data_IF_320967798262
#
_entry.id   IF_320967798262
#
_cell.length_a   1.000
_cell.length_b   1.000
_cell.length_c   1.000
_cell.angle_alpha   90.00
_cell.angle_beta   90.00
_cell.angle_gamma   90.00
#
_symmetry.space_group_name_H-M   'P 1'
#
loop_
_entity.id
_entity.type
_entity.pdbx_description
1 polymer ?
#
# COMPACT_ATOMS: atom_id res chain seq x y z
N UNK A 1 13.24 -16.59 -20.52
CA UNK A 1 12.02 -16.44 -20.55
C UNK A 1 11.37 -15.49 -19.61
N UNK A 2 10.16 -14.97 -20.55
CA UNK A 2 9.45 -13.91 -19.42
C UNK A 2 9.23 -14.37 -18.45
N UNK A 3 9.83 -13.21 -17.41
CA UNK A 3 8.96 -13.29 -16.15
C UNK A 3 7.61 -13.29 -16.15
N UNK A 4 6.63 -14.09 -15.19
CA UNK A 4 5.53 -13.55 -15.18
C UNK A 4 4.89 -13.09 -13.28
N UNK A 5 4.73 -11.83 -13.58
CA UNK A 5 3.98 -11.17 -12.14
C UNK A 5 2.51 -11.67 -12.12
N UNK A 6 2.05 -12.12 -11.12
CA UNK A 6 0.84 -12.24 -10.90
C UNK A 6 0.01 -11.65 -9.65
N UNK A 7 -0.53 -10.36 -10.63
CA UNK A 7 -0.71 -9.05 -9.71
C UNK A 7 -2.26 -9.53 -9.40
N UNK A 8 -3.05 -10.53 -9.67
CA UNK A 8 -4.47 -11.09 -8.55
C UNK A 8 -3.67 -11.59 -7.76
N UNK A 9 -2.80 -12.59 -7.32
CA UNK A 9 -2.33 -12.80 -6.34
C UNK A 9 -1.54 -11.73 -5.36
N UNK A 10 -0.57 -11.01 -5.96
CA UNK A 10 -0.20 -10.20 -4.87
C UNK A 10 -1.21 -9.07 -4.58
N UNK A 11 -2.78 -8.61 -5.19
CA UNK A 11 -3.77 -8.03 -4.74
C UNK A 11 -4.19 -8.92 -3.64
N UNK A 12 -4.64 -10.35 -3.61
CA UNK A 12 -5.18 -10.77 -2.44
C UNK A 12 -4.11 -11.07 -1.75
N UNK A 13 -2.61 -11.04 -1.69
CA UNK A 13 -2.17 -11.15 -0.82
C UNK A 13 -1.47 -9.76 0.33
N UNK A 14 -1.99 -9.32 -0.55
CA UNK A 14 -2.09 -7.21 0.16
C UNK A 14 -3.11 -7.00 1.06
N UNK A 15 -4.54 -7.50 0.26
CA UNK A 15 -5.87 -7.16 1.12
C UNK A 15 -5.90 -7.96 2.45
N UNK A 16 -5.57 -9.44 2.14
CA UNK A 16 -5.45 -10.24 3.40
C UNK A 16 -4.25 -9.87 4.38
N UNK A 17 -3.51 -9.47 4.08
CA UNK A 17 -2.33 -8.57 5.19
C UNK A 17 -2.80 -7.64 6.22
N UNK A 18 -3.27 -6.81 5.31
CA UNK A 18 -4.12 -5.42 5.33
C UNK A 18 -5.34 -5.71 6.84
N UNK A 19 -6.03 -6.56 6.19
CA UNK A 19 -7.52 -6.95 6.94
C UNK A 19 -7.20 -8.07 8.27
N UNK A 20 -6.18 -8.38 7.73
CA UNK A 20 -5.77 -9.33 9.01
C UNK A 20 -5.00 -8.39 10.30
N UNK A 21 -4.26 -7.37 9.70
CA UNK A 21 -3.91 -6.22 10.27
C UNK A 21 -4.62 -5.49 11.17
N UNK A 22 -5.62 -5.19 10.48
CA UNK A 22 -7.00 -4.05 11.06
C UNK A 22 -7.81 -5.09 11.67
N UNK A 23 -7.52 -6.31 11.67
CA UNK A 23 -9.13 -7.36 12.41
C UNK A 23 -8.49 -7.41 13.88
N UNK A 24 -7.20 -7.46 13.80
CA UNK A 24 -6.12 -7.89 15.09
C UNK A 24 -5.67 -7.00 15.18
N UNK A 25 -5.91 -5.62 15.26
CA UNK A 25 -5.37 -4.63 15.80
C UNK A 25 -5.29 -4.32 17.27
N UNK A 26 -3.79 -4.45 17.91
CA UNK A 26 -3.62 -3.99 19.36
C UNK A 26 -3.07 -2.62 19.60
N UNK A 27 -3.11 -1.61 20.30
CA UNK A 27 -2.51 -0.63 20.51
C UNK A 27 -1.31 -0.31 20.92
N UNK A 28 -0.88 -1.45 22.16
CA UNK A 28 0.14 -2.07 22.92
C UNK A 28 1.30 -2.28 21.96
N UNK A 29 0.61 -3.37 20.84
CA UNK A 29 1.51 -4.34 20.29
C UNK A 29 1.64 -3.37 19.27
N UNK A 30 1.20 -2.54 18.73
CA UNK A 30 1.30 -1.83 17.36
C UNK A 30 2.29 -0.95 17.34
N UNK A 31 3.38 -1.30 16.41
CA UNK A 31 4.61 -0.56 15.94
C UNK A 31 3.84 1.07 14.94
N UNK A 32 2.80 1.24 15.66
CA UNK A 32 2.26 3.09 14.74
C UNK A 32 3.18 3.73 15.21
N UNK A 33 3.13 4.93 14.45
CA UNK A 33 3.09 6.53 15.06
C UNK A 33 2.55 7.17 15.89
N UNK A 34 2.96 7.80 16.63
CA UNK A 34 2.14 8.41 17.74
C UNK A 34 1.48 7.63 18.94
N UNK A 35 1.01 8.13 19.73
CA UNK A 35 0.30 7.76 21.65
C UNK A 35 -0.46 6.92 20.98
N UNK A 36 -0.13 5.59 21.67
CA UNK A 36 -1.28 4.20 22.10
C UNK A 36 -2.56 4.89 22.46
N UNK A 37 -2.83 5.74 23.19
CA UNK A 37 -4.82 6.21 23.20
C UNK A 37 -4.82 6.63 22.27
N UNK A 38 -4.01 7.22 21.22
CA UNK A 38 -4.94 7.92 19.80
C UNK A 38 -5.46 7.25 18.98
N UNK A 39 -6.32 7.41 18.25
CA UNK A 39 -7.24 7.24 17.38
C UNK A 39 -6.11 7.15 16.12
N UNK A 40 -5.88 6.14 14.84
CA UNK A 40 -5.41 6.18 13.81
C UNK A 40 -6.25 7.03 12.72
N UNK A 41 -5.37 7.86 11.96
CA UNK A 41 -5.70 9.00 11.19
C UNK A 41 -4.83 9.09 9.98
N UNK A 42 -4.02 8.53 9.62
CA UNK A 42 -3.48 7.66 8.88
C UNK A 42 -3.44 6.67 8.72
N UNK A 43 -3.62 5.56 8.07
CA UNK A 43 -2.91 4.67 6.94
C UNK A 43 -1.87 4.55 6.28
N UNK A 44 -0.69 4.61 6.42
CA UNK A 44 0.41 5.00 5.39
C UNK A 44 0.63 3.70 5.38
N UNK A 45 0.61 3.37 3.89
CA UNK A 45 1.29 2.28 2.94
C UNK A 45 2.21 2.42 2.22
N UNK A 46 3.36 1.70 1.90
CA UNK A 46 4.53 1.61 0.83
C UNK A 46 4.77 0.97 0.22
N UNK A 47 5.62 0.78 -0.86
CA UNK A 47 6.18 -0.71 -1.54
C UNK A 47 7.56 -0.02 -2.16
N UNK A 48 8.38 -0.91 -2.36
CA UNK A 48 9.28 -0.82 -2.84
C UNK A 48 9.64 -2.11 -4.18
N UNK A 49 9.80 -2.42 -5.42
CA UNK A 49 9.98 -3.40 -6.10
C UNK A 49 11.92 -3.14 -6.80
N UNK A 50 12.84 -2.76 -5.60
CA UNK A 50 14.05 -2.49 -5.96
C UNK A 50 14.37 -3.26 -4.69
N UNK A 51 16.06 -4.37 -5.12
CA UNK A 51 16.64 -4.69 -4.10
C UNK A 51 16.46 -5.88 -3.46
N UNK A 52 14.92 -5.70 -2.95
CA UNK A 52 14.14 -6.96 -1.81
C UNK A 52 13.03 -7.09 -1.86
N UNK A 53 12.04 -6.20 -2.91
CA UNK A 53 11.39 -6.18 -3.11
C UNK A 53 9.97 -6.50 -1.77
N UNK A 54 8.70 -5.37 -1.37
CA UNK A 54 8.07 -5.09 -0.46
C UNK A 54 7.21 -4.65 -0.60
N UNK A 55 6.03 -4.82 0.45
CA UNK A 55 4.85 -3.98 0.75
C UNK A 55 5.03 -3.47 2.40
N UNK A 56 4.70 -2.65 2.72
CA UNK A 56 4.76 -2.13 3.49
C UNK A 56 3.23 -1.18 4.83
N UNK A 57 2.67 -1.76 5.40
CA UNK A 57 1.70 -0.53 6.13
C UNK A 57 2.22 -0.30 7.91
N UNK A 58 2.16 1.13 7.94
CA UNK A 58 2.11 1.66 9.35
C UNK A 58 0.84 2.54 9.42
N UNK A 59 0.65 2.07 10.52
CA UNK A 59 -0.68 3.09 11.04
C UNK A 59 -0.22 4.26 12.05
N UNK A 60 -0.85 5.25 11.55
CA UNK A 60 -0.28 6.50 11.98
C UNK A 60 -1.09 7.30 13.13
N UNK A 61 -1.21 7.93 14.45
CA UNK A 61 -2.28 8.36 15.49
C UNK A 61 -1.81 9.36 15.83
N UNK A 62 -0.10 9.99 14.98
CA UNK A 62 -0.54 11.94 15.05
C UNK A 62 -0.74 12.59 15.14
N UNK A 63 -1.75 13.53 15.74
CA UNK A 63 -2.69 14.41 15.29
C UNK A 63 -2.85 15.33 13.91
N UNK A 64 -1.57 15.23 13.59
CA UNK A 64 -1.51 15.43 11.95
C UNK A 64 -1.14 14.62 11.53
N UNK A 65 -1.50 13.65 11.05
CA UNK A 65 -0.86 13.01 10.15
C UNK A 65 -1.23 13.08 9.07
N UNK A 66 -0.08 12.65 7.87
CA UNK A 66 0.25 13.16 6.85
C UNK A 66 1.47 12.30 6.09
N UNK A 67 1.26 12.44 4.34
CA UNK A 67 2.24 12.14 4.05
C UNK A 67 3.46 12.81 3.98
N UNK A 68 4.00 12.33 4.74
CA UNK A 68 5.80 13.26 5.45
C UNK A 68 6.85 12.07 5.64
N UNK A 69 6.53 11.31 4.70
CA UNK A 69 7.83 9.94 4.95
C UNK A 69 7.80 9.69 6.22
N UNK A 70 7.54 9.88 7.52
CA UNK A 70 7.82 9.39 8.88
C UNK A 70 7.55 7.95 8.68
N UNK A 71 6.97 7.48 8.30
CA UNK A 71 6.10 6.11 7.85
C UNK A 71 7.73 4.98 7.82
N UNK A 72 8.83 5.82 6.84
CA UNK A 72 9.41 4.59 6.00
C UNK A 72 10.35 3.95 7.21
N UNK A 73 10.78 5.14 8.18
CA UNK A 73 11.47 4.39 9.94
C UNK A 73 10.91 3.24 10.49
N UNK A 74 9.86 3.27 10.40
CA UNK A 74 8.54 2.16 10.66
C UNK A 74 8.85 0.40 9.59
N UNK A 75 9.44 0.77 8.61
CA UNK A 75 8.59 -0.27 7.59
C UNK A 75 9.66 -1.86 8.34
N UNK A 76 10.45 -1.42 8.89
CA UNK A 76 11.26 -2.92 9.61
C UNK A 76 10.30 -4.07 10.37
N UNK A 77 9.45 -3.50 11.21
CA UNK A 77 8.32 -4.15 11.88
C UNK A 77 6.98 -4.47 11.00
N UNK A 78 6.67 -3.42 9.92
CA UNK A 78 5.37 -3.29 9.55
C UNK A 78 5.43 -3.93 8.08
N UNK A 79 6.38 -4.42 7.32
CA UNK A 79 6.67 -5.40 6.36
C UNK A 79 5.93 -6.83 5.44
N UNK A 80 5.35 -6.88 4.68
CA UNK A 80 5.08 -7.60 4.02
C UNK A 80 6.09 -8.19 2.49
N UNK A 81 7.10 -9.38 2.93
CA UNK A 81 8.04 -9.76 1.81
C UNK A 81 7.55 -9.80 0.73
N UNK A 82 7.80 -9.00 -0.42
CA UNK A 82 7.22 -9.42 -2.14
C UNK A 82 8.71 -8.95 -2.37
N UNK A 83 9.30 -10.26 -2.56
CA UNK A 83 10.67 -10.40 -3.19
C UNK A 83 10.40 -11.13 -4.86
N UNK A 84 9.32 -11.60 -5.15
CA UNK A 84 9.02 -11.37 -6.18
C UNK A 84 8.66 -10.15 -7.52
N UNK A 85 8.83 -9.03 -6.95
CA UNK A 85 8.40 -7.63 -7.60
C UNK A 85 9.72 -7.41 -7.73
N UNK A 86 11.08 -7.60 -7.61
CA UNK A 86 12.35 -7.35 -7.75
C UNK A 86 12.48 -7.30 -9.26
N UNK A 87 12.72 -6.96 -9.62
CA UNK A 87 12.60 -7.09 -11.43
C UNK A 87 14.12 -6.94 -11.71
N UNK A 88 15.29 -7.04 -11.60
CA UNK A 88 16.59 -6.52 -11.68
C UNK A 88 17.01 -7.20 -13.12
N UNK A 89 17.19 -6.95 -14.36
CA UNK A 89 17.68 -7.28 -15.40
C UNK A 89 16.65 -8.38 -16.62
N UNK A 90 15.07 -7.85 -15.86
CA UNK A 90 14.38 -8.47 -16.65
C UNK A 90 13.67 -7.33 -17.84
N UNK A 91 13.82 -8.23 -18.80
CA UNK A 91 13.56 -7.04 -20.78
C UNK A 91 11.81 -7.49 -20.75
N UNK A 92 11.24 -8.37 -20.43
CA UNK A 92 10.44 -8.94 -20.62
C UNK A 92 9.39 -9.36 -19.55
N UNK A 93 8.71 -9.20 -19.52
CA UNK A 93 7.09 -9.10 -18.15
C UNK A 93 6.12 -9.23 -18.59
N UNK A 94 5.66 -10.68 -18.45
CA UNK A 94 4.53 -10.98 -18.61
C UNK A 94 3.67 -10.53 -17.78
N UNK A 95 2.17 -9.66 -17.23
CA UNK A 95 1.65 -9.48 -16.11
C UNK A 95 0.44 -10.02 -16.10
N UNK A 96 0.16 -10.68 -15.08
CA UNK A 96 -1.55 -11.46 -15.28
C UNK A 96 -2.20 -10.22 -14.43
N UNK A 97 -2.54 -9.31 -14.94
CA UNK A 97 -3.30 -8.46 -14.56
C UNK A 97 -4.79 -8.68 -14.26
N UNK A 98 -5.44 -8.16 -12.76
CA UNK A 98 -6.77 -8.49 -12.45
C UNK A 98 -7.76 -7.79 -12.97
N UNK A 99 -7.82 -6.36 -13.76
CA UNK A 99 -8.43 -5.68 -14.97
C UNK A 99 -8.03 -6.57 -16.01
N UNK A 100 -9.45 -7.04 -16.47
CA UNK A 100 -9.64 -7.47 -18.07
C UNK A 100 -9.06 -6.44 -19.33
N UNK A 101 -9.12 -5.22 -19.12
CA UNK A 101 -9.00 -3.94 -19.81
C UNK A 101 -7.66 -3.45 -20.11
N UNK A 102 -6.89 -3.86 -18.84
CA UNK A 102 -5.43 -3.44 -18.93
C UNK A 102 -4.22 -3.89 -19.56
N UNK A 103 -3.44 -3.16 -20.15
CA UNK A 103 -2.49 -3.68 -21.34
C UNK A 103 -1.29 -2.57 -20.77
N UNK A 104 0.05 -3.79 -21.22
CA UNK A 104 1.31 -3.03 -20.95
C UNK A 104 1.88 -1.70 -21.63
N UNK A 105 2.73 -0.72 -20.81
CA UNK A 105 3.02 0.06 -21.98
C UNK A 105 3.75 -0.28 -23.49
N UNK A 106 3.49 0.90 -24.41
CA UNK A 106 3.44 0.29 -25.78
C UNK A 106 5.12 0.11 -25.81
N UNK A 107 5.76 0.97 -24.76
CA UNK A 107 7.61 1.21 -25.15
C UNK A 107 8.27 0.19 -23.90
N UNK A 108 7.51 -0.85 -23.51
CA UNK A 108 7.91 -1.60 -22.73
C UNK A 108 8.25 -1.09 -21.49
N UNK A 109 8.64 -2.11 -20.30
CA UNK A 109 8.16 -1.15 -19.03
C UNK A 109 9.40 -0.27 -18.45
N UNK A 110 9.66 0.64 -18.28
CA UNK A 110 10.57 1.12 -17.45
C UNK A 110 9.52 1.98 -15.86
N UNK A 111 11.25 2.18 -14.43
CA UNK A 111 10.78 1.99 -12.95
C UNK A 111 9.27 3.10 -13.32
N UNK A 112 9.12 4.27 -13.85
CA UNK A 112 7.62 4.56 -13.85
C UNK A 112 6.60 3.91 -13.76
N UNK A 113 6.54 3.39 -14.75
CA UNK A 113 5.47 2.12 -15.37
C UNK A 113 5.59 1.39 -14.70
N UNK A 114 6.84 0.58 -13.87
CA UNK A 114 6.59 -0.20 -12.43
C UNK A 114 6.09 0.02 -11.43
N UNK A 115 6.37 1.01 -10.81
CA UNK A 115 5.97 1.91 -10.10
C UNK A 115 4.95 2.15 -9.83
N UNK A 116 3.94 2.75 -11.23
CA UNK A 116 2.99 2.85 -11.53
C UNK A 116 2.08 1.53 -11.29
N UNK A 117 2.60 0.25 -11.99
CA UNK A 117 1.71 -0.79 -11.51
C UNK A 117 1.80 -1.64 -10.42
N UNK A 118 2.38 -1.30 -9.71
CA UNK A 118 2.54 -1.83 -8.07
C UNK A 118 1.87 -1.29 -7.50
N UNK A 119 1.71 0.67 -7.34
CA UNK A 119 1.58 1.64 -6.54
C UNK A 119 -0.30 0.95 -7.47
N UNK A 120 -0.98 1.12 -8.23
CA UNK A 120 -2.20 0.93 -9.01
C UNK A 120 -2.93 -0.73 -8.16
N UNK A 121 -1.67 -1.72 -7.85
CA UNK A 121 -1.89 -2.67 -7.19
C UNK A 121 -2.40 -2.62 -5.71
N UNK A 122 -1.50 -1.86 -5.17
CA UNK A 122 -1.71 -2.04 -4.04
C UNK A 122 -2.92 -0.68 -3.39
N UNK A 123 -3.02 0.13 -4.37
CA UNK A 123 -4.34 1.11 -4.27
C UNK A 123 -5.33 0.35 -4.32
N UNK A 124 -6.17 -0.39 -5.09
CA UNK A 124 -7.09 -0.87 -5.76
C UNK A 124 -7.26 -1.87 -4.44
N UNK A 125 -5.59 -3.24 -4.07
CA UNK A 125 -6.16 -3.70 -2.78
C UNK A 125 -6.60 -3.13 -1.28
N UNK A 126 -6.14 -1.64 -1.12
CA UNK A 126 -6.84 -0.88 -0.32
C UNK A 126 -8.34 -0.26 -0.23
N UNK A 127 -8.69 0.12 -1.55
CA UNK A 127 -9.71 0.47 -2.03
C UNK A 127 -10.70 -0.52 -2.25
N UNK A 128 -10.39 -1.63 -2.36
CA UNK A 128 -11.25 -2.98 -2.05
C UNK A 128 -11.72 -3.25 -0.44
N UNK A 129 -10.33 -3.48 0.38
CA UNK A 129 -10.93 -3.44 1.55
C UNK A 129 -11.50 -2.70 2.07
N UNK A 130 -11.73 -1.05 2.04
CA UNK A 130 -12.28 0.15 2.47
C UNK A 130 -13.61 0.12 1.67
N UNK A 131 -14.11 -0.66 0.99
CA UNK A 131 -15.02 -0.75 0.33
C UNK A 131 -16.40 -2.47 0.67
N UNK A 132 -15.39 -3.17 1.76
CA UNK A 132 -15.80 -4.18 1.66
C UNK A 132 -16.81 -4.48 2.85
N UNK A 133 -18.18 -5.03 2.91
CA UNK A 133 -18.70 -5.43 4.07
C UNK A 133 -17.81 -5.08 5.27
N UNK A 134 -18.27 -4.70 6.47
CA UNK A 134 -17.82 -4.74 8.00
C UNK A 134 -16.39 -4.07 7.74
N UNK A 135 -16.11 -3.25 6.68
CA UNK A 135 -15.09 -2.06 7.13
C UNK A 135 -15.80 -1.16 8.31
N UNK A 136 -15.48 -1.49 9.70
CA UNK A 136 -16.08 -0.66 10.51
C UNK A 136 -14.92 -0.67 11.73
N UNK A 137 -13.87 -0.21 11.73
CA UNK A 137 -12.80 -0.39 12.87
C UNK A 137 -12.86 0.85 13.84
N UNK A 138 -12.97 0.56 15.06
CA UNK A 138 -13.39 1.71 16.21
C UNK A 138 -12.21 2.90 16.49
N UNK A 139 -11.10 1.66 16.64
CA UNK A 139 -10.13 2.94 16.22
C UNK A 139 -9.36 3.47 15.12
N UNK A 140 -10.43 3.39 14.20
CA UNK A 140 -9.75 4.75 13.34
C UNK A 140 -10.62 5.64 13.49
N UNK A 141 -10.46 6.99 13.56
CA UNK A 141 -10.33 8.53 13.40
C UNK A 141 -11.62 8.72 12.36
N UNK A 142 -12.11 9.98 12.47
CA UNK A 142 -13.36 9.44 11.45
C UNK A 142 -12.85 10.78 10.35
N UNK A 143 -11.99 10.83 10.67
CA UNK A 143 -11.37 11.53 9.26
C UNK A 143 -9.72 10.78 8.84
N UNK A 144 -10.07 9.76 9.61
CA UNK A 144 -9.04 8.52 8.73
C UNK A 144 -8.69 8.51 7.24
N UNK A 145 -7.68 8.44 6.54
CA UNK A 145 -7.30 8.29 5.20
C UNK A 145 -6.25 7.18 4.92
N UNK A 146 -6.31 6.29 3.98
CA UNK A 146 -4.90 5.93 3.18
C UNK A 146 -4.54 6.82 2.71
N UNK A 147 -2.87 6.05 2.00
CA UNK A 147 -1.87 6.96 1.47
C UNK A 147 -1.27 5.68 1.03
N UNK A 148 -0.67 5.74 -0.44
CA UNK A 148 0.29 4.91 -0.55
C UNK A 148 1.38 5.36 -1.78
N UNK A 149 2.83 5.01 -1.20
CA UNK A 149 4.05 5.93 -1.71
C UNK A 149 5.16 4.70 -2.21
N UNK A 150 5.62 5.13 -3.39
CA UNK A 150 6.80 3.87 -3.99
C UNK A 150 7.86 4.26 -2.89
N UNK A 151 8.71 3.77 -2.74
CA UNK A 151 9.89 4.09 -1.64
C UNK A 151 10.97 5.27 -2.03
N UNK A 152 11.18 5.65 -3.09
CA UNK A 152 11.85 6.05 -3.76
C UNK A 152 11.27 7.17 -4.82
N UNK A 153 9.60 7.50 -4.51
CA UNK A 153 9.17 8.47 -4.48
C UNK A 153 8.60 8.63 -5.84
N UNK A 154 8.66 7.67 -6.62
CA UNK A 154 8.46 7.47 -8.07
C UNK A 154 6.69 7.44 -8.32
N UNK A 155 5.85 6.85 -7.25
CA UNK A 155 4.07 7.14 -7.31
C UNK A 155 4.03 7.09 -5.95
N UNK A 156 2.80 8.19 -5.86
CA UNK A 156 2.14 8.16 -4.49
C UNK A 156 0.94 8.36 -4.87
N UNK A 157 -0.36 8.20 -3.79
CA UNK A 157 -1.76 8.23 -4.12
C UNK A 157 -2.37 8.54 -2.77
N UNK A 158 -3.27 9.09 -2.49
CA UNK A 158 -3.66 10.29 -3.21
C UNK A 158 -2.99 11.52 -3.51
N UNK A 159 -2.72 12.72 -4.30
CA UNK A 159 -2.02 13.39 -4.07
C UNK A 159 -2.12 14.19 -2.42
N UNK A 160 -1.45 14.65 -2.25
CA UNK A 160 -1.29 15.59 -1.06
C UNK A 160 -2.88 16.33 -0.51
N UNK A 161 -2.67 17.45 -1.22
CA UNK A 161 -4.25 17.63 -1.24
C UNK A 161 -5.76 17.18 -1.22
N UNK A 162 -5.30 15.55 -2.19
CA UNK A 162 -6.88 15.00 -1.86
C UNK A 162 -6.86 13.85 -1.02
N UNK A 163 -5.77 13.71 0.22
CA UNK A 163 -5.44 12.69 1.16
C UNK A 163 -6.75 12.34 1.73
N UNK A 164 -7.30 13.55 1.94
CA UNK A 164 -8.61 13.22 3.08
C UNK A 164 -10.22 13.32 1.85
N UNK A 165 -10.19 13.42 1.11
CA UNK A 165 -11.10 13.80 -0.14
C UNK A 165 -11.00 11.82 -0.63
N UNK A 166 -9.99 11.73 -1.24
CA UNK A 166 -9.88 10.32 -2.16
C UNK A 166 -9.35 8.72 -1.12
N UNK A 167 -8.54 9.13 -0.49
CA UNK A 167 -7.79 8.61 0.71
C UNK A 167 -9.12 7.94 1.86
N UNK A 168 -9.91 8.71 1.97
CA UNK A 168 -10.95 8.57 2.92
C UNK A 168 -11.35 6.90 3.55
N UNK A 169 -10.89 6.75 4.72
CA UNK A 169 -10.61 5.55 4.96
C UNK A 169 -12.69 4.52 5.41
N UNK A 170 -13.50 5.94 5.61
CA UNK A 170 -14.99 5.29 5.70
C UNK A 170 -15.18 4.48 6.55
N UNK A 171 -14.59 4.72 7.80
CA UNK A 171 -14.66 3.88 8.95
C UNK A 171 -16.22 3.41 9.63
#
# INVERSE_FOLDING_TARGET
>A
MARTLDLIRDKCQIQEYIWNRLNNYDPDWERALGDAERKVSLIATGFSFEQTGWFSMVLDRRPRAQSDGEWQSHIGNNYLPMPHWVLDGVYEIDVKHYDKKWKPPRSGFNDDSVATLFGDTVRDAILHIRNQDGFKFSFLARNCAFFVEEHEGRYGWPEYKALRKEGRCKP
#
